data_IF_198319525541
#
_entry.id   IF_198319525541
#
_cell.length_a   1.000
_cell.length_b   1.000
_cell.length_c   1.000
_cell.angle_alpha   90.00
_cell.angle_beta   90.00
_cell.angle_gamma   90.00
#
_symmetry.space_group_name_H-M   'P 1'
#
loop_
_entity.id
_entity.type
_entity.pdbx_description
1 polymer ?
#
# COMPACT_ATOMS: atom_id res chain seq x y z
N UNK A 1 46.42 -3.15 -74.26
CA UNK A 1 44.94 -3.65 -74.79
C UNK A 1 44.41 -2.89 -73.61
N UNK A 2 43.64 -2.37 -73.40
CA UNK A 2 42.68 -1.59 -72.26
C UNK A 2 41.52 -2.07 -72.37
N UNK A 3 40.90 -3.31 -72.04
CA UNK A 3 39.13 -3.14 -72.37
C UNK A 3 38.22 -2.28 -72.14
N UNK A 4 37.65 -1.93 -73.50
CA UNK A 4 36.80 -0.31 -73.41
C UNK A 4 35.42 -0.81 -72.62
N UNK A 5 35.25 -0.12 -72.04
CA UNK A 5 34.08 -0.49 -70.84
C UNK A 5 32.71 -0.13 -70.93
N UNK A 6 32.13 -1.48 -71.13
CA UNK A 6 30.83 -1.68 -71.15
C UNK A 6 29.73 -0.90 -70.56
N UNK A 7 29.69 0.37 -71.50
CA UNK A 7 28.39 1.14 -71.21
C UNK A 7 26.98 0.33 -71.35
N UNK A 8 26.51 -0.30 -70.17
CA UNK A 8 25.13 -0.44 -70.41
C UNK A 8 24.40 0.57 -70.59
N UNK A 9 23.76 0.68 -71.58
CA UNK A 9 22.55 1.02 -71.87
C UNK A 9 21.17 0.77 -71.37
N UNK A 10 21.44 0.97 -69.86
CA UNK A 10 19.81 0.59 -68.91
C UNK A 10 18.91 2.06 -69.09
N UNK A 11 17.93 1.01 -70.10
CA UNK A 11 16.85 2.20 -70.40
C UNK A 11 16.16 3.40 -69.59
N UNK A 12 15.90 4.43 -69.58
CA UNK A 12 15.32 5.25 -69.43
C UNK A 12 14.13 4.83 -68.14
N UNK A 13 13.41 3.91 -68.46
CA UNK A 13 11.97 3.79 -67.31
C UNK A 13 12.87 2.71 -66.40
N UNK A 14 14.43 1.82 -66.20
CA UNK A 14 15.06 1.48 -64.88
C UNK A 14 15.33 2.90 -63.83
N UNK A 15 15.87 3.12 -64.76
CA UNK A 15 16.35 4.75 -63.91
C UNK A 15 15.53 5.84 -63.21
N UNK A 16 14.58 5.23 -63.68
CA UNK A 16 12.83 5.88 -63.03
C UNK A 16 12.45 5.40 -62.12
N UNK A 17 12.56 3.89 -62.16
CA UNK A 17 11.86 2.97 -61.23
C UNK A 17 12.85 2.59 -59.95
N UNK A 18 14.37 2.71 -60.37
CA UNK A 18 15.17 3.11 -59.15
C UNK A 18 14.68 4.29 -57.97
N UNK A 19 14.98 5.28 -58.66
CA UNK A 19 14.72 6.88 -58.15
C UNK A 19 13.18 6.77 -57.38
N UNK A 20 12.70 5.93 -58.04
CA UNK A 20 11.21 6.29 -57.38
C UNK A 20 11.29 5.27 -56.05
N UNK A 21 11.61 4.07 -56.11
CA UNK A 21 11.89 3.19 -54.58
C UNK A 21 12.84 3.72 -53.74
N UNK A 22 14.04 4.45 -54.59
CA UNK A 22 14.58 5.36 -53.56
C UNK A 22 13.96 6.30 -52.60
N UNK A 23 13.35 6.78 -52.78
CA UNK A 23 11.93 8.28 -52.43
C UNK A 23 11.61 7.57 -51.64
N UNK A 24 10.45 6.23 -51.75
CA UNK A 24 10.31 5.55 -51.44
C UNK A 24 10.43 4.90 -50.12
N UNK A 25 11.48 4.21 -50.16
CA UNK A 25 12.40 3.54 -48.54
C UNK A 25 12.78 4.95 -47.91
N UNK A 26 12.99 6.25 -48.52
CA UNK A 26 13.79 7.37 -47.67
C UNK A 26 12.65 7.89 -46.90
N UNK A 27 11.04 7.98 -47.51
CA UNK A 27 9.86 8.89 -46.76
C UNK A 27 9.46 7.49 -45.94
N UNK A 28 9.25 6.40 -46.12
CA UNK A 28 9.27 5.27 -45.18
C UNK A 28 9.71 4.99 -44.11
N UNK A 29 11.21 5.23 -44.69
CA UNK A 29 12.12 5.14 -43.04
C UNK A 29 11.97 6.59 -41.99
N UNK A 30 11.81 7.65 -42.59
CA UNK A 30 11.31 8.81 -41.80
C UNK A 30 10.08 8.59 -41.11
N UNK A 31 9.16 8.12 -41.92
CA UNK A 31 8.05 8.09 -40.91
C UNK A 31 7.74 7.16 -40.15
N UNK A 32 8.17 5.79 -40.65
CA UNK A 32 8.40 4.92 -39.32
C UNK A 32 8.99 4.91 -38.16
N UNK A 33 10.17 6.05 -37.91
CA UNK A 33 11.27 6.10 -37.25
C UNK A 33 10.26 7.18 -36.46
N UNK A 34 9.89 8.34 -36.97
CA UNK A 34 9.30 9.23 -36.32
C UNK A 34 7.88 8.34 -36.03
N UNK A 35 6.94 7.84 -35.90
CA UNK A 35 5.88 7.01 -35.24
C UNK A 35 6.63 5.79 -34.41
N UNK A 36 7.86 4.93 -34.80
CA UNK A 36 8.51 4.49 -33.60
C UNK A 36 8.75 5.35 -32.45
N UNK A 37 9.45 6.57 -32.47
CA UNK A 37 10.01 7.60 -31.61
C UNK A 37 8.96 8.15 -31.11
N UNK A 38 7.83 7.69 -31.28
CA UNK A 38 6.48 8.85 -30.60
C UNK A 38 5.92 7.90 -29.88
N UNK A 39 5.52 6.49 -30.33
CA UNK A 39 5.33 5.16 -29.43
C UNK A 39 5.81 5.10 -28.07
N UNK A 40 7.55 4.82 -28.40
CA UNK A 40 8.18 5.00 -26.90
C UNK A 40 7.74 5.91 -26.09
N UNK A 41 7.39 7.16 -26.23
CA UNK A 41 7.51 8.47 -25.45
C UNK A 41 6.11 8.74 -25.06
N UNK A 42 5.14 7.84 -25.39
CA UNK A 42 3.76 8.23 -25.27
C UNK A 42 3.79 6.89 -24.10
N UNK A 43 4.46 5.55 -24.30
CA UNK A 43 4.47 4.82 -23.37
C UNK A 43 4.62 5.28 -22.17
N UNK A 44 6.13 5.75 -22.53
CA UNK A 44 7.42 6.32 -20.86
C UNK A 44 6.09 7.05 -20.13
N UNK A 45 5.45 7.85 -20.73
CA UNK A 45 4.99 9.02 -20.12
C UNK A 45 3.76 8.68 -19.49
N UNK A 46 2.67 7.40 -20.02
CA UNK A 46 1.76 7.06 -19.66
C UNK A 46 2.00 6.08 -18.38
N UNK A 47 3.36 5.29 -18.52
CA UNK A 47 3.84 4.49 -17.39
C UNK A 47 4.48 5.57 -16.19
N UNK A 48 4.83 6.03 -16.25
CA UNK A 48 5.21 7.25 -15.19
C UNK A 48 3.90 7.90 -14.80
N UNK A 49 2.89 8.38 -15.47
CA UNK A 49 1.67 9.00 -14.42
C UNK A 49 1.05 7.88 -14.22
N UNK A 50 0.72 6.93 -14.88
CA UNK A 50 0.43 5.65 -13.99
C UNK A 50 0.70 4.85 -12.69
N UNK A 51 2.31 5.05 -12.54
CA UNK A 51 2.62 5.20 -11.46
C UNK A 51 2.49 6.39 -10.64
N UNK A 52 2.34 7.27 -11.01
CA UNK A 52 2.53 8.80 -9.94
C UNK A 52 1.12 8.18 -9.25
N UNK A 53 -0.38 7.94 -10.27
CA UNK A 53 -1.45 8.18 -9.77
C UNK A 53 -1.16 6.91 -8.71
N UNK A 54 -0.94 5.79 -9.18
CA UNK A 54 -0.94 4.57 -8.43
C UNK A 54 -0.76 5.15 -6.96
N UNK A 55 0.65 5.25 -6.45
CA UNK A 55 1.65 5.91 -5.31
C UNK A 55 0.64 6.82 -4.87
N UNK A 56 -0.02 7.80 -5.48
CA UNK A 56 -0.76 9.08 -4.68
C UNK A 56 -2.41 8.49 -4.22
N UNK A 57 -2.88 7.12 -4.90
CA UNK A 57 -3.91 6.49 -4.55
C UNK A 57 -3.75 5.59 -3.06
N UNK A 58 -2.84 4.93 -3.85
CA UNK A 58 -2.07 4.07 -2.39
C UNK A 58 -1.87 4.89 -1.28
N UNK A 59 -1.06 5.78 -1.41
CA UNK A 59 -0.80 7.08 0.01
C UNK A 59 -2.10 7.45 0.36
N UNK A 60 -3.28 7.86 -0.36
CA UNK A 60 -4.78 8.11 0.44
C UNK A 60 -5.05 7.24 1.06
N UNK A 61 -5.37 5.83 0.34
CA UNK A 61 -6.03 4.59 0.74
C UNK A 61 -5.44 4.48 2.03
N UNK A 62 -4.14 4.24 2.35
CA UNK A 62 -3.36 4.13 3.69
C UNK A 62 -3.60 4.98 4.77
N UNK A 63 -3.81 6.40 3.95
CA UNK A 63 -4.25 7.23 5.30
C UNK A 63 -5.02 7.45 5.73
N UNK A 64 -6.24 7.17 4.96
CA UNK A 64 -7.65 6.66 5.00
C UNK A 64 -7.99 5.51 5.97
N UNK A 65 -7.55 4.40 5.69
CA UNK A 65 -7.64 3.42 6.66
C UNK A 65 -6.96 3.41 8.01
N UNK A 66 -5.63 4.08 8.19
CA UNK A 66 -4.83 4.48 8.88
C UNK A 66 -5.57 5.46 9.99
N UNK A 67 -6.46 6.24 9.19
CA UNK A 67 -7.59 7.25 10.51
C UNK A 67 -8.32 6.50 10.39
N UNK A 68 -9.21 5.80 10.13
CA UNK A 68 -10.54 4.93 10.27
C UNK A 68 -9.75 4.07 11.55
N UNK A 69 -8.94 3.06 11.15
CA UNK A 69 -8.13 2.35 12.24
C UNK A 69 -7.88 3.09 13.88
N UNK A 70 -7.36 4.26 14.00
CA UNK A 70 -6.89 5.50 15.04
C UNK A 70 -8.52 5.71 15.53
N UNK A 71 -9.78 6.25 14.53
CA UNK A 71 -11.02 6.29 15.22
C UNK A 71 -11.85 5.10 15.76
N UNK A 72 -11.65 4.28 15.11
CA UNK A 72 -11.90 2.42 15.92
C UNK A 72 -11.69 2.53 17.40
N UNK A 73 -9.93 3.00 17.22
CA UNK A 73 -9.58 2.29 18.54
C UNK A 73 -9.64 3.66 19.42
N UNK A 74 -9.91 4.90 19.45
CA UNK A 74 -10.06 5.77 20.22
C UNK A 74 -11.87 5.72 20.37
N UNK A 75 -12.57 5.14 19.64
CA UNK A 75 -14.21 4.86 19.91
C UNK A 75 -14.56 3.56 20.75
N UNK A 76 -12.83 2.66 20.58
CA UNK A 76 -13.48 1.62 21.44
C UNK A 76 -12.54 1.76 23.05
N UNK A 77 -11.60 2.49 22.81
CA UNK A 77 -11.20 2.51 24.20
C UNK A 77 -12.20 3.81 25.31
N UNK A 78 -12.68 4.10 24.41
CA UNK A 78 -14.05 5.58 25.35
C UNK A 78 -15.34 4.15 25.72
N UNK A 79 -15.55 3.02 25.05
CA UNK A 79 -16.35 2.16 25.21
C UNK A 79 -16.21 1.45 26.12
N UNK A 80 -15.21 1.08 26.34
CA UNK A 80 -14.22 0.76 27.55
C UNK A 80 -13.78 0.95 28.93
N UNK A 81 -14.40 2.50 28.90
CA UNK A 81 -13.60 3.12 29.74
C UNK A 81 -15.08 3.43 30.71
N UNK A 82 -16.19 2.97 30.14
CA UNK A 82 -17.49 3.07 30.99
C UNK A 82 -18.08 1.96 31.64
N UNK A 83 -17.38 0.57 31.03
CA UNK A 83 -17.48 -0.72 31.53
C UNK A 83 -16.40 -0.67 32.86
N UNK A 84 -17.01 -1.62 33.75
CA UNK A 84 -16.20 -2.16 35.15
C UNK A 84 -14.11 -1.73 35.08
N UNK A 85 -13.94 -0.96 35.37
CA UNK A 85 -12.32 -0.31 35.22
C UNK A 85 -11.51 -1.05 35.96
N UNK A 86 -11.84 -2.51 35.99
CA UNK A 86 -11.07 -3.45 36.29
C UNK A 86 -10.31 -3.93 35.39
N UNK A 87 -9.08 -4.45 34.90
CA UNK A 87 -8.52 -5.52 33.94
C UNK A 87 -9.63 -7.02 33.82
N UNK A 88 -9.71 -7.31 35.26
CA UNK A 88 -10.63 -8.73 34.61
C UNK A 88 -11.60 -7.90 34.04
N UNK A 89 -12.54 -7.12 34.77
CA UNK A 89 -13.87 -6.11 33.64
C UNK A 89 -13.45 -6.38 32.55
N UNK A 90 -12.64 -5.93 32.24
CA UNK A 90 -12.35 -5.62 30.57
C UNK A 90 -11.96 -6.71 30.45
N UNK A 91 -11.33 -7.92 30.50
CA UNK A 91 -10.93 -9.34 29.95
C UNK A 91 -12.53 -9.68 29.90
N UNK A 92 -13.71 -9.78 31.05
CA UNK A 92 -15.13 -10.15 30.22
C UNK A 92 -15.69 -9.74 29.66
N UNK A 93 -15.51 -7.84 29.51
CA UNK A 93 -16.33 -7.15 28.26
C UNK A 93 -16.00 -7.59 27.26
N UNK A 94 -14.41 -7.43 27.03
CA UNK A 94 -13.89 -8.07 25.62
C UNK A 94 -14.34 -9.61 25.49
N UNK A 95 -14.76 -10.19 26.19
CA UNK A 95 -14.84 -11.61 25.95
C UNK A 95 -16.53 -12.10 25.47
N UNK A 96 -17.39 -10.96 25.82
CA UNK A 96 -18.84 -10.96 25.51
C UNK A 96 -18.76 -9.91 24.03
N UNK A 97 -18.05 -9.32 24.05
CA UNK A 97 -18.15 -8.11 22.70
C UNK A 97 -17.56 -8.38 22.04
N UNK A 98 -16.74 -9.20 21.88
CA UNK A 98 -15.77 -9.86 20.85
C UNK A 98 -15.91 -10.43 19.73
N UNK A 99 -16.90 -11.27 19.30
CA UNK A 99 -17.27 -11.28 18.45
C UNK A 99 -18.35 -10.02 17.44
N UNK A 100 -18.80 -9.23 18.52
CA UNK A 100 -19.30 -7.62 17.68
C UNK A 100 -18.16 -6.64 17.58
N UNK A 101 -17.08 -6.61 17.88
CA UNK A 101 -16.00 -5.79 17.55
C UNK A 101 -15.21 -6.51 17.05
N UNK A 102 -14.71 -7.85 16.57
CA UNK A 102 -14.46 -8.07 15.70
C UNK A 102 -15.24 -7.98 14.28
N UNK A 103 -16.28 -8.29 13.76
CA UNK A 103 -17.11 -8.00 12.80
C UNK A 103 -16.70 -6.46 12.20
N UNK A 104 -17.77 -5.30 13.05
CA UNK A 104 -17.67 -4.58 12.93
C UNK A 104 -16.96 -3.05 12.42
N UNK A 105 -15.08 -3.52 13.33
CA UNK A 105 -14.31 -2.80 13.17
C UNK A 105 -12.73 -3.61 12.34
N UNK A 106 -13.29 -5.32 11.88
CA UNK A 106 -12.51 -5.97 11.22
C UNK A 106 -11.32 -6.14 11.60
N UNK A 107 -11.31 -6.40 13.17
CA UNK A 107 -10.13 -7.05 14.34
C UNK A 107 -10.00 -8.03 14.58
N UNK A 108 -8.22 -8.24 13.90
CA UNK A 108 -7.82 -9.24 14.32
C UNK A 108 -7.66 -9.50 15.71
N UNK A 109 -7.29 -8.67 16.25
CA UNK A 109 -6.72 -8.43 17.36
C UNK A 109 -7.38 -7.23 18.21
N UNK A 110 -7.39 -7.46 19.64
CA UNK A 110 -7.51 -6.51 20.28
C UNK A 110 -6.85 -6.74 21.94
N UNK A 111 -5.24 -6.27 22.28
CA UNK A 111 -5.18 -5.87 23.37
C UNK A 111 -4.84 -4.82 24.47
N UNK A 112 -5.09 -5.20 25.84
CA UNK A 112 -5.31 -3.93 26.84
C UNK A 112 -3.41 -4.16 27.74
N UNK A 113 -2.82 -3.20 27.17
CA UNK A 113 -0.83 -3.49 27.95
C UNK A 113 -0.68 -2.46 29.00
N UNK A 114 -0.19 -3.05 30.11
CA UNK A 114 0.36 -1.80 30.50
C UNK A 114 1.63 -1.09 30.00
N UNK A 115 1.80 -0.24 30.79
CA UNK A 115 3.38 0.93 30.40
C UNK A 115 4.24 -0.22 30.76
N UNK A 116 4.12 -1.01 30.80
CA UNK A 116 5.84 -2.62 31.32
C UNK A 116 5.49 -3.48 29.90
N UNK A 117 4.32 -3.21 29.35
CA UNK A 117 4.13 -4.03 28.43
C UNK A 117 3.34 -5.43 28.80
N UNK A 118 3.33 -5.34 30.09
CA UNK A 118 2.89 -6.61 30.35
C UNK A 118 1.16 -7.06 29.75
N UNK A 119 0.53 -7.95 28.96
CA UNK A 119 -0.77 -8.21 28.45
C UNK A 119 -1.78 -8.32 29.67
N UNK A 120 -2.59 -7.20 30.02
CA UNK A 120 -3.58 -7.12 30.82
C UNK A 120 -5.07 -7.98 30.51
N UNK A 121 -5.44 -7.97 29.50
CA UNK A 121 -6.57 -8.51 28.79
C UNK A 121 -6.14 -8.63 27.20
N UNK A 122 -6.94 -9.55 26.62
CA UNK A 122 -6.47 -9.88 25.17
C UNK A 122 -7.84 -10.44 24.61
N UNK A 123 -8.38 -10.39 22.93
CA UNK A 123 -8.65 -10.83 22.37
C UNK A 123 -8.14 -11.39 21.21
N UNK A 124 -8.20 -12.15 20.75
CA UNK A 124 -8.29 -12.82 19.01
C UNK A 124 -6.79 -13.34 19.55
N UNK A 125 -6.07 -12.58 18.45
CA UNK A 125 -4.57 -13.17 18.00
C UNK A 125 -3.50 -13.01 19.42
N UNK A 126 -2.30 -13.39 19.98
CA UNK A 126 -1.58 -13.02 20.92
C UNK A 126 -0.43 -12.66 20.08
N UNK A 127 0.17 -11.37 21.05
CA UNK A 127 0.77 -10.48 20.63
C UNK A 127 2.22 -11.60 20.58
N UNK A 128 3.23 -11.35 19.38
CA UNK A 128 4.65 -11.46 19.32
C UNK A 128 5.50 -10.95 19.43
N UNK A 129 6.95 -11.23 19.50
CA UNK A 129 8.29 -10.98 19.74
C UNK A 129 8.48 -9.37 19.53
N UNK A 130 8.08 -9.12 18.09
CA UNK A 130 8.42 -8.27 17.35
C UNK A 130 7.86 -6.50 17.61
N UNK A 131 6.49 -7.61 17.59
CA UNK A 131 5.71 -6.64 18.29
C UNK A 131 5.35 -5.73 19.65
N UNK A 132 5.95 -6.44 20.63
CA UNK A 132 6.57 -6.50 22.31
C UNK A 132 7.67 -5.32 22.03
N UNK A 133 8.48 -5.33 20.99
CA UNK A 133 10.01 -4.51 20.86
C UNK A 133 9.50 -3.14 19.99
N UNK A 134 8.47 -3.45 19.72
CA UNK A 134 7.63 -1.87 18.68
C UNK A 134 7.44 -1.08 19.90
N UNK A 135 6.21 -2.10 20.47
CA UNK A 135 5.52 -1.40 21.88
C UNK A 135 6.70 -0.47 23.12
N UNK A 136 7.45 -1.82 23.09
CA UNK A 136 8.08 -0.64 24.10
C UNK A 136 9.30 0.35 23.63
N UNK A 137 9.35 0.47 22.38
CA UNK A 137 10.03 1.83 21.65
C UNK A 137 9.39 2.94 21.57
N UNK A 138 7.93 2.72 21.53
CA UNK A 138 7.34 3.44 21.22
C UNK A 138 6.19 4.01 22.35
N UNK A 139 6.26 3.32 23.39
CA UNK A 139 5.54 3.08 24.81
C UNK A 139 5.70 4.59 25.76
N UNK A 140 7.41 5.27 25.80
CA UNK A 140 7.27 6.50 25.93
C UNK A 140 6.53 7.29 25.88
N UNK A 141 6.49 7.44 24.68
CA UNK A 141 5.37 8.82 24.17
C UNK A 141 4.14 9.21 24.59
N UNK A 142 3.40 8.20 25.09
CA UNK A 142 2.02 7.94 25.70
C UNK A 142 0.90 8.44 24.39
N UNK A 143 1.20 8.71 23.29
CA UNK A 143 0.89 9.09 22.04
C UNK A 143 0.05 8.42 21.28
N UNK A 144 -0.55 8.04 20.11
CA UNK A 144 -1.47 7.26 19.43
C UNK A 144 -0.14 7.07 18.14
N UNK A 145 0.07 5.93 18.16
CA UNK A 145 1.00 4.94 17.38
C UNK A 145 0.44 4.34 16.62
N UNK A 146 0.85 4.12 15.33
CA UNK A 146 0.42 3.16 14.12
C UNK A 146 1.89 2.64 13.40
N UNK A 147 1.34 1.76 12.87
CA UNK A 147 2.42 1.15 11.88
C UNK A 147 1.50 0.11 10.60
N UNK A 148 2.28 0.04 9.54
CA UNK A 148 1.39 -0.78 8.55
C UNK A 148 3.10 -1.95 8.61
N UNK A 149 2.48 -3.44 9.14
CA UNK A 149 3.08 -4.36 8.61
C UNK A 149 2.80 -5.64 7.39
N UNK A 150 3.93 -5.57 6.81
CA UNK A 150 3.80 -6.64 5.78
C UNK A 150 4.58 -7.40 5.43
N UNK A 151 3.89 -8.87 6.12
CA UNK A 151 4.69 -9.99 5.92
C UNK A 151 4.25 -11.13 5.04
N UNK A 152 3.07 -11.57 5.15
CA UNK A 152 2.26 -12.51 3.97
C UNK A 152 1.45 -10.98 3.70
N UNK A 153 0.68 -10.92 4.59
CA UNK A 153 -0.80 -9.92 5.06
C UNK A 153 0.08 -9.13 5.30
N UNK A 154 -0.64 -7.67 4.65
CA UNK A 154 -0.48 -6.23 4.48
C UNK A 154 -1.39 -5.89 6.12
N UNK A 155 -1.14 -5.90 7.50
CA UNK A 155 -1.95 -5.59 8.71
C UNK A 155 -1.95 -3.85 9.43
N UNK A 156 -2.60 -3.28 9.81
CA UNK A 156 -2.76 -2.02 10.68
C UNK A 156 -2.59 -2.57 12.18
N UNK A 157 -1.43 -1.96 12.19
CA UNK A 157 -1.58 -2.10 14.10
C UNK A 157 -1.07 -0.80 14.78
N UNK A 158 -1.92 -0.80 15.36
CA UNK A 158 -2.28 0.90 16.32
C UNK A 158 -2.25 0.40 17.38
N UNK A 159 -1.34 1.47 18.33
CA UNK A 159 -1.35 1.54 19.58
C UNK A 159 -1.82 2.74 20.49
N UNK A 160 -3.42 2.48 20.74
CA UNK A 160 -4.09 3.95 21.64
C UNK A 160 -3.64 4.26 23.46
N UNK A 161 -3.24 5.41 23.62
CA UNK A 161 -2.76 5.74 25.48
C UNK A 161 -4.72 5.74 25.78
N UNK A 162 -4.52 4.55 26.87
CA UNK A 162 -6.01 4.63 27.16
C UNK A 162 -5.78 5.01 28.98
N UNK A 163 -6.55 5.20 29.78
CA UNK A 163 -6.77 5.71 31.23
C UNK A 163 -8.09 4.32 31.79
N UNK A 164 -7.29 3.24 32.59
CA UNK A 164 -7.62 2.44 33.05
C UNK A 164 -7.46 2.61 34.75
N UNK A 165 -8.98 3.27 35.71
CA UNK A 165 -8.70 3.64 37.29
C UNK A 165 -7.54 4.53 37.20
N UNK A 166 -7.56 5.15 36.21
CA UNK A 166 -6.53 6.63 36.57
C UNK A 166 -4.90 5.85 36.35
N UNK A 167 -4.79 4.79 36.23
CA UNK A 167 -3.52 4.49 35.45
C UNK A 167 -3.45 4.54 34.02
N UNK A 168 -2.39 4.91 33.07
CA UNK A 168 -1.90 4.58 32.07
C UNK A 168 -2.13 3.19 31.45
N UNK A 169 -2.63 2.79 30.42
CA UNK A 169 -2.59 1.40 30.00
C UNK A 169 -2.58 2.00 27.82
N UNK A 170 -2.18 0.94 27.50
CA UNK A 170 -2.02 1.29 25.69
C UNK A 170 -3.23 0.03 24.94
N UNK A 171 -4.22 0.66 24.28
CA UNK A 171 -4.75 -0.13 23.79
C UNK A 171 -4.37 -0.54 22.28
N UNK A 172 -3.57 -2.10 22.19
CA UNK A 172 -2.86 -2.49 20.50
C UNK A 172 -4.20 -3.18 19.92
N UNK A 173 -4.30 -2.85 19.28
CA UNK A 173 -5.12 -3.45 18.08
C UNK A 173 -4.10 -3.88 16.85
N UNK A 174 -5.02 -4.66 16.21
CA UNK A 174 -4.37 -5.04 14.86
C UNK A 174 -5.86 -5.01 13.68
N UNK A 175 -5.81 -4.89 12.71
CA UNK A 175 -6.76 -5.06 11.78
C UNK A 175 -6.17 -5.33 10.23
N UNK A 176 -7.20 -6.68 9.93
CA UNK A 176 -6.64 -7.83 9.31
C UNK A 176 -6.82 -6.98 7.62
N UNK A 177 -6.08 -7.77 6.61
CA UNK A 177 -6.74 -6.85 5.00
C UNK A 177 -7.63 -7.41 4.33
N UNK A 178 -8.54 -8.17 5.17
CA UNK A 178 -9.77 -8.34 4.54
C UNK A 178 -10.70 -7.01 4.99
N UNK A 179 -10.20 -6.25 5.93
CA UNK A 179 -11.46 -4.59 6.03
C UNK A 179 -11.06 -3.43 5.48
N UNK A 180 -10.16 -3.52 4.45
CA UNK A 180 -9.71 -2.56 4.01
C UNK A 180 -8.96 -2.59 2.22
N UNK A 181 -8.37 -3.77 2.37
CA UNK A 181 -7.64 -4.13 0.91
C UNK A 181 -8.60 -5.27 0.10
N UNK A 182 -9.38 -5.35 0.83
CA UNK A 182 -10.65 -6.58 -0.27
C UNK A 182 -12.15 -5.98 -0.71
N UNK A 183 -11.86 -4.82 -1.44
CA UNK A 183 -12.40 -4.64 -2.91
C UNK A 183 -11.67 -3.86 -3.84
N UNK A 184 -10.24 -4.49 -4.73
CA UNK A 184 -10.53 -3.95 -6.07
C UNK A 184 -10.31 -5.40 -7.07
#
# INVERSE_FOLDING_TARGET
MLPEGRTIFISLKWKLLVAVLIILTILGGILGGFAYRQLINQQNYLLESQRDKLAQNLQTSISLSVDHSLSAAQQIALLVNDAQQTPSGYQAMLALRWPDLQLYWELDRLSLMSLSGQVRAHAGKLIDSAEMDWFKSVAVMLEPHWRIVCLQECVIQVLVPNLLQGEPHFLFMETGPDGYFGSV
#
